data_IF_596122009132
#
_entry.id   IF_596122009132
#
_cell.length_a   1.000
_cell.length_b   1.000
_cell.length_c   1.000
_cell.angle_alpha   90.00
_cell.angle_beta   90.00
_cell.angle_gamma   90.00
#
_symmetry.space_group_name_H-M   'P 1'
#
loop_
_entity.id
_entity.type
_entity.pdbx_description
1 polymer ?
#
# COMPACT_ATOMS: atom_id res chain seq x y z
N UNK A 1 10.81 -8.33 -1.83
CA UNK A 1 9.62 -7.93 -3.06
C UNK A 1 9.27 -6.58 -3.05
N UNK A 2 8.85 -6.48 -4.50
CA UNK A 2 8.83 -5.33 -5.14
C UNK A 2 7.08 -5.75 -5.73
N UNK A 3 6.05 -4.70 -5.71
CA UNK A 3 5.39 -4.79 -6.15
C UNK A 3 5.24 -3.67 -7.20
N UNK A 4 4.98 -3.72 -8.72
CA UNK A 4 4.86 -2.88 -9.96
C UNK A 4 3.01 -2.90 -9.88
N UNK A 5 2.87 -1.59 -10.17
CA UNK A 5 1.48 -0.91 -10.43
C UNK A 5 2.55 -0.18 -11.81
N UNK A 6 1.57 1.53 -11.32
CA UNK A 6 2.84 2.61 -12.16
C UNK A 6 3.77 2.65 -11.81
N UNK A 7 4.45 2.36 -10.57
CA UNK A 7 5.69 2.35 -9.81
C UNK A 7 6.40 1.46 -9.12
N UNK A 8 7.62 0.90 -8.66
CA UNK A 8 7.68 -0.01 -8.27
C UNK A 8 7.75 -0.01 -6.54
N UNK A 9 6.51 -0.04 -6.09
CA UNK A 9 6.00 0.01 -4.73
C UNK A 9 7.13 -1.07 -3.66
N UNK A 10 7.41 -1.02 -2.63
CA UNK A 10 8.27 -1.72 -2.10
C UNK A 10 8.27 -1.65 -0.01
N UNK A 11 8.63 -2.15 0.62
CA UNK A 11 8.72 -1.90 2.53
C UNK A 11 9.20 -1.09 2.60
N UNK A 12 8.33 -0.16 3.40
CA UNK A 12 8.83 1.45 4.01
C UNK A 12 8.20 2.52 3.14
N UNK A 13 7.79 2.06 2.13
CA UNK A 13 6.64 3.17 1.37
C UNK A 13 5.78 3.29 1.63
N UNK A 14 5.09 4.86 1.21
CA UNK A 14 3.64 5.16 2.06
C UNK A 14 2.71 5.25 0.63
N UNK A 15 1.61 4.64 0.89
CA UNK A 15 0.73 4.71 -0.02
C UNK A 15 -0.74 5.34 0.30
N UNK A 16 -1.44 6.29 -0.76
CA UNK A 16 -2.66 5.98 0.01
C UNK A 16 -3.94 5.47 -1.35
N UNK A 17 -4.84 4.62 -0.70
CA UNK A 17 -5.83 3.94 -1.73
C UNK A 17 -7.02 4.96 -1.50
N UNK A 18 -7.32 5.05 -2.83
CA UNK A 18 -8.41 5.98 -2.88
C UNK A 18 -9.47 5.43 -2.93
N UNK A 19 -10.49 5.51 -1.97
CA UNK A 19 -11.69 4.66 -1.98
C UNK A 19 -12.97 6.05 -2.08
N UNK A 20 -13.83 5.60 -2.55
CA UNK A 20 -15.04 6.40 -2.88
C UNK A 20 -15.33 7.36 -1.23
N UNK A 21 -15.82 6.53 -0.36
CA UNK A 21 -16.18 7.34 1.08
C UNK A 21 -14.77 7.24 2.06
N UNK A 22 -13.93 6.83 1.95
CA UNK A 22 -12.81 6.86 2.90
C UNK A 22 -11.53 6.45 2.05
N UNK A 23 -10.64 7.34 2.31
CA UNK A 23 -9.09 7.05 1.96
C UNK A 23 -8.40 5.99 3.46
N UNK A 24 -7.85 4.78 2.21
CA UNK A 24 -6.19 4.49 3.37
C UNK A 24 -5.47 4.29 3.22
N UNK A 25 -4.56 5.34 3.88
CA UNK A 25 -3.46 5.33 4.36
C UNK A 25 -2.44 4.38 4.75
N UNK A 26 -1.27 4.13 4.65
CA UNK A 26 -0.35 3.28 5.46
C UNK A 26 0.97 3.21 4.82
N UNK A 27 1.59 2.73 5.48
CA UNK A 27 3.07 2.21 5.24
C UNK A 27 3.05 1.17 4.84
N UNK A 28 4.16 0.34 3.53
CA UNK A 28 3.84 -1.16 3.28
C UNK A 28 4.65 -1.69 4.67
N UNK A 29 4.05 -2.55 5.17
CA UNK A 29 5.33 -3.18 6.33
C UNK A 29 5.69 -4.82 5.43
N UNK A 30 4.56 -5.10 4.76
CA UNK A 30 4.68 -6.51 3.78
C UNK A 30 4.38 -6.52 2.79
N UNK A 31 4.70 -7.34 1.97
CA UNK A 31 4.63 -7.84 0.01
C UNK A 31 4.81 -9.03 0.47
N UNK A 32 3.16 -10.13 0.45
CA UNK A 32 3.09 -11.25 -0.06
C UNK A 32 2.75 -11.98 -1.37
N UNK A 33 3.01 -12.96 -2.02
CA UNK A 33 2.38 -13.13 -3.56
C UNK A 33 0.92 -13.14 -3.69
N UNK A 34 0.09 -12.79 -2.60
CA UNK A 34 -1.48 -12.83 -2.62
C UNK A 34 -1.67 -11.52 -1.81
N UNK A 35 -1.37 -11.20 -0.63
CA UNK A 35 -1.15 -9.76 0.13
C UNK A 35 -0.46 -9.24 0.57
N UNK A 36 -1.24 -8.07 0.55
CA UNK A 36 -0.20 -6.51 1.24
C UNK A 36 -0.43 -6.31 2.11
N UNK A 37 0.57 -6.16 3.05
CA UNK A 37 0.45 -5.67 5.00
C UNK A 37 0.50 -4.01 5.19
N UNK A 38 -0.29 -3.30 4.78
CA UNK A 38 -0.15 -1.62 5.46
C UNK A 38 -0.60 -1.66 7.06
N UNK A 39 0.60 -0.51 7.55
CA UNK A 39 0.22 0.05 9.13
C UNK A 39 -0.19 1.68 8.95
N UNK A 40 -1.36 1.59 9.36
CA UNK A 40 -1.74 2.96 9.53
C UNK A 40 -1.38 3.93 10.28
N UNK A 41 -1.57 5.01 10.11
CA UNK A 41 -0.66 5.74 11.67
C UNK A 41 -1.48 5.53 12.80
N UNK A 42 -2.53 5.33 13.41
CA UNK A 42 -2.96 5.02 14.09
C UNK A 42 -2.34 3.12 14.80
N UNK A 43 -1.32 2.76 14.12
CA UNK A 43 -0.50 1.65 14.14
C UNK A 43 -0.99 0.48 14.27
N UNK A 44 -2.53 0.13 13.58
CA UNK A 44 -3.36 -0.72 13.10
C UNK A 44 -2.58 -1.53 11.66
N UNK A 45 -2.49 -3.22 11.22
CA UNK A 45 -2.19 -3.35 10.51
C UNK A 45 -3.63 -3.97 9.87
N UNK A 46 -3.45 -3.39 8.24
CA UNK A 46 -4.39 -3.60 7.27
C UNK A 46 -3.76 -4.43 6.42
N UNK A 47 -4.32 -5.90 6.20
CA UNK A 47 -4.02 -7.07 5.03
C UNK A 47 -4.99 -6.78 3.67
N UNK A 48 -5.00 -6.74 2.80
CA UNK A 48 -5.57 -6.19 1.49
C UNK A 48 -4.81 -7.10 0.28
N UNK A 49 -5.73 -8.07 -0.73
CA UNK A 49 -5.19 -8.86 -1.49
C UNK A 49 -4.77 -7.77 -2.58
N UNK A 50 -3.41 -7.81 -3.33
CA UNK A 50 -2.78 -7.28 -4.03
C UNK A 50 -3.53 -6.62 -5.36
N UNK A 51 -4.40 -7.40 -5.77
CA UNK A 51 -5.55 -6.50 -6.71
C UNK A 51 -6.36 -5.62 -6.65
N UNK A 52 -6.36 -5.68 -5.06
CA UNK A 52 -7.17 -3.87 -4.68
C UNK A 52 -5.99 -3.01 -5.34
N UNK A 53 -4.85 -3.16 -5.10
CA UNK A 53 -3.77 -1.92 -4.98
C UNK A 53 -3.67 -2.07 -6.74
N UNK A 54 -3.97 -3.07 -7.42
CA UNK A 54 -3.52 -2.77 -9.04
C UNK A 54 -4.75 -1.86 -9.80
N UNK A 55 -6.15 -2.53 -8.72
CA UNK A 55 -7.20 -2.03 -9.41
C UNK A 55 -7.89 -0.64 -8.90
N UNK A 56 -7.06 -0.13 -7.48
CA UNK A 56 -7.67 1.33 -7.40
C UNK A 56 -6.37 2.27 -7.70
N UNK A 57 -6.80 3.51 -7.58
CA UNK A 57 -6.23 4.56 -8.09
C UNK A 57 -5.57 4.67 -6.46
N UNK A 58 -4.05 4.86 -6.83
CA UNK A 58 -3.09 5.08 -5.07
C UNK A 58 -2.22 6.19 -5.46
N UNK A 59 -2.40 7.04 -3.92
CA UNK A 59 -1.18 7.92 -3.66
C UNK A 59 -0.13 7.11 -3.47
N UNK A 60 1.41 7.54 -4.20
CA UNK A 60 2.90 6.82 -3.81
C UNK A 60 3.32 7.76 -2.98
N UNK A 61 4.00 7.59 -1.89
CA UNK A 61 4.84 8.50 -1.07
C UNK A 61 6.21 7.90 -0.97
N UNK A 62 7.24 7.35 -1.94
CA UNK A 62 8.64 6.57 -1.70
C UNK A 62 8.94 7.12 -0.47
N UNK A 63 9.84 5.84 0.22
CA UNK A 63 10.45 6.54 1.07
C UNK A 63 11.93 7.06 0.81
N UNK A 64 12.20 8.50 1.67
CA UNK A 64 13.67 8.64 0.98
C UNK A 64 14.77 8.15 1.24
N UNK A 65 15.75 8.05 0.35
CA UNK A 65 16.75 7.18 0.84
C UNK A 65 17.56 7.79 1.76
#
# INVERSE_FOLDING_TARGET
>A
IILFINYPVKIGDTITILEKDNNITGEIRDIGAFFITLRTPNKELITMPNSVILQKNIKYFPQPD
#
